data_IF_810783120379
#
_entry.id   IF_810783120379
#
_cell.length_a   1.000
_cell.length_b   1.000
_cell.length_c   1.000
_cell.angle_alpha   90.00
_cell.angle_beta   90.00
_cell.angle_gamma   90.00
#
_symmetry.space_group_name_H-M   'P 1'
#
loop_
_entity.id
_entity.type
_entity.pdbx_description
1 polymer ?
#
# COMPACT_ATOMS: atom_id res chain seq x y z
N UNK A 1 1.92 13.20 -29.20
CA UNK A 1 1.24 12.11 -28.51
C UNK A 1 2.07 11.35 -27.83
N UNK A 2 3.43 10.02 -28.39
CA UNK A 2 4.42 9.47 -27.52
C UNK A 2 5.15 10.35 -26.39
N UNK A 3 5.43 11.64 -27.08
CA UNK A 3 6.25 12.58 -25.82
C UNK A 3 5.30 12.37 -24.51
N UNK A 4 3.84 13.50 -25.17
CA UNK A 4 3.13 13.35 -23.35
C UNK A 4 2.92 11.81 -22.65
N UNK A 5 2.67 10.92 -23.60
CA UNK A 5 2.25 9.44 -22.87
C UNK A 5 3.47 9.18 -22.09
N UNK A 6 4.98 9.81 -23.11
CA UNK A 6 5.97 9.06 -21.79
C UNK A 6 6.40 10.09 -20.51
N UNK A 7 5.75 11.06 -20.31
CA UNK A 7 5.87 12.27 -19.01
C UNK A 7 4.69 12.40 -18.30
N UNK A 8 3.78 11.34 -18.98
CA UNK A 8 2.40 10.98 -17.99
C UNK A 8 3.12 9.42 -17.27
N UNK A 9 3.76 8.83 -18.02
CA UNK A 9 3.98 7.63 -17.10
C UNK A 9 5.29 7.65 -16.58
N UNK A 10 6.01 8.38 -17.01
CA UNK A 10 6.73 9.09 -15.80
C UNK A 10 6.31 9.77 -14.40
N UNK A 11 5.29 10.36 -14.45
CA UNK A 11 4.69 11.27 -13.56
C UNK A 11 4.11 10.25 -12.63
N UNK A 12 3.39 9.32 -13.09
CA UNK A 12 2.24 7.99 -12.37
C UNK A 12 3.96 6.83 -11.96
N UNK A 13 5.09 7.06 -12.42
CA UNK A 13 5.95 5.81 -11.68
C UNK A 13 6.81 6.47 -10.59
N UNK A 14 6.32 7.89 -10.88
CA UNK A 14 7.62 8.90 -9.73
C UNK A 14 6.86 8.52 -8.34
N UNK A 15 5.29 8.98 -8.18
CA UNK A 15 4.38 9.17 -7.66
C UNK A 15 4.14 7.81 -6.95
N UNK A 16 4.21 6.79 -7.89
CA UNK A 16 3.99 5.33 -6.94
C UNK A 16 4.71 4.96 -6.69
N UNK A 17 6.34 5.08 -6.73
CA UNK A 17 7.51 5.07 -5.84
C UNK A 17 7.86 6.08 -4.66
N UNK A 18 7.65 7.14 -4.84
CA UNK A 18 7.34 8.46 -4.12
C UNK A 18 6.45 7.44 -2.69
N UNK A 19 5.24 6.83 -2.82
CA UNK A 19 4.28 6.80 -2.09
C UNK A 19 4.80 5.06 -1.50
N UNK A 20 5.62 3.78 -1.79
CA UNK A 20 5.85 2.98 -1.32
C UNK A 20 7.15 3.21 -0.65
N UNK A 21 7.82 4.38 -0.71
CA UNK A 21 9.06 4.84 -0.10
C UNK A 21 8.78 5.50 1.38
N UNK A 22 7.24 5.96 1.12
CA UNK A 22 6.58 6.54 2.42
C UNK A 22 6.16 5.68 3.43
N UNK A 23 5.63 4.73 2.66
CA UNK A 23 4.88 3.30 3.52
C UNK A 23 6.63 2.61 3.87
N UNK A 24 7.25 2.06 3.29
CA UNK A 24 8.62 2.04 3.85
C UNK A 24 9.57 2.91 4.75
N UNK A 25 9.49 3.59 4.95
CA UNK A 25 9.72 4.70 5.65
C UNK A 25 8.52 4.63 7.33
N UNK A 26 7.60 4.67 7.13
CA UNK A 26 7.04 4.55 7.85
C UNK A 26 6.56 3.00 8.84
N UNK A 27 7.13 2.08 8.41
CA UNK A 27 7.14 0.29 8.80
C UNK A 27 9.02 0.11 8.98
N UNK A 28 9.53 0.96 8.67
CA UNK A 28 11.06 1.07 8.80
C UNK A 28 11.23 1.57 10.74
N UNK A 29 10.14 3.05 11.19
CA UNK A 29 10.02 3.59 12.02
C UNK A 29 9.26 2.49 13.05
N UNK A 30 8.65 2.09 12.93
CA UNK A 30 7.66 0.85 13.32
C UNK A 30 8.02 -0.54 14.17
N UNK A 31 9.37 -0.62 12.94
CA UNK A 31 9.94 -1.95 13.22
C UNK A 31 11.34 -1.47 13.72
N UNK A 32 12.34 -0.19 14.00
CA UNK A 32 12.47 0.39 15.06
C UNK A 32 12.58 0.35 16.27
N UNK A 33 11.45 0.59 16.80
CA UNK A 33 10.68 1.07 17.96
C UNK A 33 9.58 -0.39 18.53
N UNK A 34 10.05 -1.34 17.37
CA UNK A 34 9.42 -2.80 18.17
C UNK A 34 8.07 -3.36 17.94
N UNK A 35 7.31 -1.94 17.80
CA UNK A 35 5.57 -1.93 17.03
C UNK A 35 5.29 -2.96 16.08
N UNK A 36 6.57 -3.02 14.79
CA UNK A 36 6.33 -4.32 14.14
C UNK A 36 6.91 -5.27 14.05
N UNK A 37 7.03 -6.46 13.84
CA UNK A 37 7.83 -7.71 13.74
C UNK A 37 8.37 -8.20 12.57
N UNK A 38 7.61 -7.46 11.39
CA UNK A 38 8.27 -7.54 9.90
C UNK A 38 9.70 -7.83 9.85
N UNK A 39 10.29 -8.65 8.93
CA UNK A 39 11.52 -9.15 8.63
C UNK A 39 12.07 -7.34 7.73
N UNK A 40 11.72 -7.03 6.83
CA UNK A 40 11.80 -6.44 5.84
C UNK A 40 10.70 -5.39 5.88
N UNK A 41 11.20 -4.13 5.62
CA UNK A 41 9.80 -2.84 5.63
C UNK A 41 9.69 -2.93 4.28
N UNK A 42 10.94 -2.66 3.32
CA UNK A 42 10.38 -2.68 1.90
C UNK A 42 9.68 -4.11 1.19
N UNK A 43 9.48 -4.93 1.72
CA UNK A 43 8.90 -5.88 1.50
C UNK A 43 7.70 -5.78 2.10
N UNK A 44 7.54 -5.49 2.70
CA UNK A 44 6.03 -5.38 3.54
C UNK A 44 5.49 -4.29 2.68
N UNK A 45 6.30 -2.96 2.58
CA UNK A 45 6.11 -1.82 2.06
C UNK A 45 5.55 -2.20 0.51
N UNK A 46 6.02 -3.09 0.03
CA UNK A 46 5.65 -3.20 -1.73
C UNK A 46 4.00 -4.55 -1.34
N UNK A 47 4.10 -4.99 -0.47
CA UNK A 47 2.76 -6.19 -0.56
C UNK A 47 1.68 -5.25 0.39
N UNK A 48 1.87 -4.76 1.31
CA UNK A 48 0.78 -3.14 1.36
C UNK A 48 0.06 -2.35 0.57
N UNK A 49 1.22 -1.80 -0.19
CA UNK A 49 0.76 -1.21 -1.46
C UNK A 49 -0.14 -1.78 -2.32
N UNK A 50 -0.01 -2.78 -2.77
CA UNK A 50 -0.25 -4.18 -4.10
C UNK A 50 -1.60 -4.46 -3.83
N UNK A 51 -2.10 -4.54 -2.39
CA UNK A 51 -2.93 -4.86 -1.68
C UNK A 51 -4.06 -3.54 -1.50
N UNK A 52 -4.10 -2.13 -0.82
CA UNK A 52 -4.15 -1.44 -1.06
C UNK A 52 -4.87 -0.95 -2.90
N UNK A 53 -3.67 -0.97 -3.67
CA UNK A 53 -4.10 -0.63 -5.40
C UNK A 53 -4.98 -2.07 -5.63
N UNK A 54 -4.96 -3.17 -5.23
CA UNK A 54 -6.06 -3.95 -5.39
C UNK A 54 -7.62 -3.77 -5.19
N UNK A 55 -8.08 -3.65 -3.97
CA UNK A 55 -9.07 -2.85 -3.44
C UNK A 55 -9.58 -1.87 -3.72
N UNK A 56 -8.40 -0.88 -4.17
CA UNK A 56 -8.97 0.44 -5.09
C UNK A 56 -9.27 0.26 -6.20
N UNK A 57 -8.80 -0.26 -6.96
CA UNK A 57 -9.16 -0.77 -8.09
C UNK A 57 -10.50 -1.38 -8.18
N UNK A 58 -11.39 -2.53 -7.78
CA UNK A 58 -12.00 -2.94 -7.07
C UNK A 58 -13.45 -1.76 -6.96
N UNK A 59 -13.11 -0.94 -5.96
CA UNK A 59 -14.24 0.01 -5.39
C UNK A 59 -13.73 0.93 -6.98
N UNK A 60 -13.32 1.29 -7.50
CA UNK A 60 -13.06 2.00 -8.93
C UNK A 60 -14.48 1.26 -9.91
N UNK A 61 -14.30 0.39 -9.73
CA UNK A 61 -15.27 -0.69 -10.84
C UNK A 61 -16.49 -0.78 -10.47
N UNK A 62 -16.57 -0.86 -8.90
CA UNK A 62 -18.49 -1.33 -8.76
C UNK A 62 -18.39 -0.67 -6.98
N UNK A 63 -18.53 0.25 -6.79
CA UNK A 63 -18.54 1.12 -5.28
C UNK A 63 -19.96 0.94 -4.88
N UNK A 64 -19.50 0.79 -3.46
CA UNK A 64 -20.67 0.66 -2.47
C UNK A 64 -19.85 1.26 -1.46
N UNK A 65 -20.97 2.06 -0.31
CA UNK A 65 -20.09 2.51 1.26
C UNK A 65 -19.92 0.92 1.73
N UNK A 66 -20.90 0.03 1.87
CA UNK A 66 -20.50 -1.28 2.60
C UNK A 66 -19.32 -1.84 2.31
N UNK A 67 -18.90 -2.09 1.16
CA UNK A 67 -17.80 -2.63 -0.03
C UNK A 67 -16.49 -1.76 0.32
N UNK A 68 -16.43 -0.76 0.38
CA UNK A 68 -15.42 0.24 1.17
C UNK A 68 -15.50 0.08 2.35
N UNK A 69 -16.26 -0.54 3.53
CA UNK A 69 -16.26 -1.04 4.87
C UNK A 69 -15.29 -1.91 4.82
N UNK A 70 -16.10 -3.19 4.19
CA UNK A 70 -15.40 -4.32 4.13
C UNK A 70 -14.02 -4.30 3.91
N UNK A 71 -13.46 -3.46 2.75
CA UNK A 71 -12.16 -3.66 2.00
C UNK A 71 -11.17 -2.94 3.07
N UNK A 72 -11.45 -1.86 3.81
CA UNK A 72 -10.65 -0.95 4.96
C UNK A 72 -10.89 -2.21 5.84
N UNK A 73 -11.41 -2.65 6.36
CA UNK A 73 -11.27 -3.78 7.02
C UNK A 73 -10.18 -4.98 7.00
N UNK A 74 -10.42 -5.38 6.02
CA UNK A 74 -9.47 -6.37 4.99
C UNK A 74 -8.24 -5.83 5.11
N UNK A 75 -7.96 -4.76 4.52
CA UNK A 75 -6.81 -4.06 4.64
C UNK A 75 -6.08 -3.63 5.63
N UNK A 76 -6.67 -3.64 6.46
CA UNK A 76 -6.29 -3.34 8.28
C UNK A 76 -5.88 -4.87 8.62
N UNK A 77 -6.60 -5.59 8.70
CA UNK A 77 -6.60 -7.18 9.21
C UNK A 77 -5.10 -7.50 8.40
N UNK A 78 -4.62 -7.36 7.02
CA UNK A 78 -3.98 -8.06 5.57
C UNK A 78 -2.40 -7.48 6.31
N UNK A 79 -2.55 -6.20 6.33
CA UNK A 79 -1.46 -5.14 6.97
C UNK A 79 -0.81 -5.58 7.86
N UNK A 80 -1.59 -5.83 9.08
CA UNK A 80 -1.00 -6.14 10.18
C UNK A 80 -0.79 -7.61 10.32
N UNK A 81 -0.58 -8.52 9.53
CA UNK A 81 -0.10 -9.87 9.46
C UNK A 81 0.68 -9.74 8.79
N UNK A 82 1.15 -8.75 7.54
CA UNK A 82 2.19 -8.43 6.90
C UNK A 82 3.31 -8.16 7.90
N UNK A 83 3.08 -6.64 8.57
CA UNK A 83 3.67 -6.65 10.23
C UNK A 83 4.19 -7.68 10.75
N UNK A 84 3.26 -8.66 10.92
CA UNK A 84 3.62 -10.28 12.17
C UNK A 84 2.92 -9.09 13.62
N UNK A 85 1.89 -8.19 13.58
CA UNK A 85 1.70 -8.22 14.84
C UNK A 85 0.62 -8.63 15.41
N UNK A 86 0.67 -9.25 16.54
CA UNK A 86 -0.20 -10.11 17.28
C UNK A 86 -1.37 -9.23 17.87
N UNK A 87 -2.66 -9.48 17.32
CA UNK A 87 -3.37 -8.71 18.32
C UNK A 87 -4.12 -9.09 19.46
#
# INVERSE_FOLDING_TARGET
MAARDADYAKLVHDHSLQWITILEGIISVGMQEGEFLAENAATSARQINTLIDGYSSLLILDYSEDRRSIFLNEISELAFKILKKDF
#
